data_IF_123700934069
#
_entry.id   IF_123700934069
#
_cell.length_a   1.000
_cell.length_b   1.000
_cell.length_c   1.000
_cell.angle_alpha   90.00
_cell.angle_beta   90.00
_cell.angle_gamma   90.00
#
_symmetry.space_group_name_H-M   'P 1'
#
loop_
_entity.id
_entity.type
_entity.pdbx_description
1 polymer ?
#
# COMPACT_ATOMS: atom_id res chain seq x y z
N UNK A 1 -16.15 -19.34 9.62
CA UNK A 1 -16.29 -18.55 8.52
C UNK A 1 -16.26 -19.79 7.77
N UNK A 2 -16.67 -19.68 6.76
CA UNK A 2 -16.94 -21.35 5.45
C UNK A 2 -16.49 -20.68 4.34
N UNK A 3 -14.69 -20.62 3.66
CA UNK A 3 -14.23 -20.53 2.47
C UNK A 3 -14.58 -21.83 1.34
N UNK A 4 -14.87 -21.68 0.56
CA UNK A 4 -14.66 -22.69 -0.16
C UNK A 4 -13.45 -22.30 -1.23
N UNK A 5 -12.80 -23.19 -1.77
CA UNK A 5 -11.47 -22.94 -2.35
C UNK A 5 -11.73 -24.16 -3.79
N UNK A 6 -11.53 -23.58 -4.98
CA UNK A 6 -12.33 -24.19 -6.40
C UNK A 6 -11.15 -23.77 -7.24
N UNK A 7 -10.69 -24.99 -8.00
CA UNK A 7 -10.01 -25.16 -9.22
C UNK A 7 -10.78 -25.13 -10.44
N UNK A 8 -12.16 -25.12 -10.69
CA UNK A 8 -12.97 -24.91 -11.70
C UNK A 8 -13.46 -23.92 -11.64
N UNK A 9 -13.93 -23.41 -13.10
CA UNK A 9 -13.94 -22.48 -13.63
C UNK A 9 -15.63 -22.25 -13.85
N UNK A 10 -16.56 -22.99 -13.74
CA UNK A 10 -18.19 -23.05 -13.75
C UNK A 10 -18.72 -23.19 -12.74
N UNK A 11 -18.59 -23.14 -11.34
CA UNK A 11 -18.93 -22.95 -10.05
C UNK A 11 -20.52 -21.67 -10.49
N UNK A 12 -21.63 -21.78 -10.73
CA UNK A 12 -22.70 -20.86 -10.75
C UNK A 12 -23.07 -20.66 -9.41
N UNK A 13 -22.37 -20.55 -7.98
CA UNK A 13 -22.56 -20.35 -7.09
C UNK A 13 -22.20 -18.70 -6.51
N UNK A 14 -23.43 -17.75 -6.90
CA UNK A 14 -22.92 -16.30 -6.60
C UNK A 14 -22.82 -16.58 -4.81
N UNK A 15 -21.36 -16.80 -4.39
CA UNK A 15 -21.09 -16.14 -2.89
C UNK A 15 -19.69 -15.74 -3.05
N UNK A 16 -19.53 -14.90 -2.06
CA UNK A 16 -18.59 -13.95 -2.12
C UNK A 16 -17.17 -14.89 -1.04
N UNK A 17 -17.48 -16.09 -0.98
CA UNK A 17 -17.00 -17.17 -0.08
C UNK A 17 -16.39 -17.92 -0.77
N UNK A 18 -16.30 -17.87 -2.17
CA UNK A 18 -15.70 -19.05 -3.39
C UNK A 18 -14.65 -18.31 -3.54
N UNK A 19 -13.41 -19.19 -3.28
CA UNK A 19 -12.32 -18.56 -4.00
C UNK A 19 -11.29 -19.92 -5.33
N UNK A 20 -11.43 -18.88 -6.47
CA UNK A 20 -10.59 -19.58 -7.74
C UNK A 20 -9.39 -19.85 -6.86
N UNK A 21 -8.31 -21.12 -7.10
CA UNK A 21 -7.11 -21.52 -6.67
C UNK A 21 -6.62 -22.24 -7.92
N UNK A 22 -5.14 -22.30 -7.35
CA UNK A 22 -4.44 -23.43 -8.68
C UNK A 22 -4.55 -24.68 -8.33
N UNK A 23 -4.79 -25.69 -9.36
CA UNK A 23 -4.51 -27.08 -9.26
C UNK A 23 -3.24 -27.44 -7.64
N UNK A 24 -2.14 -26.76 -8.12
CA UNK A 24 -1.30 -26.64 -7.15
C UNK A 24 -1.17 -25.60 -6.66
N UNK A 25 -1.86 -25.63 -5.33
CA UNK A 25 -1.34 -24.12 -4.51
C UNK A 25 -0.43 -23.54 -4.98
N UNK A 26 0.18 -22.32 -4.86
CA UNK A 26 1.44 -21.44 -5.19
C UNK A 26 1.44 -20.55 -3.98
N UNK A 27 2.34 -19.84 -4.04
CA UNK A 27 2.47 -18.80 -2.74
C UNK A 27 1.64 -17.65 -2.89
N UNK A 28 0.84 -17.00 -4.06
CA UNK A 28 -0.18 -16.07 -4.31
C UNK A 28 -1.73 -16.75 -4.22
N UNK A 29 -1.93 -18.09 -3.98
CA UNK A 29 -2.87 -18.95 -3.42
C UNK A 29 -3.11 -18.68 -2.22
N UNK A 30 -1.60 -19.65 -1.39
CA UNK A 30 -1.90 -19.11 -0.12
C UNK A 30 -2.14 -18.22 0.30
N UNK A 31 -1.84 -16.83 -0.22
CA UNK A 31 -2.11 -15.49 0.59
C UNK A 31 -3.18 -15.32 0.23
N UNK A 32 -3.76 -15.83 -0.92
CA UNK A 32 -5.08 -15.16 -1.21
C UNK A 32 -6.29 -16.31 0.23
N UNK A 33 -5.61 -16.87 0.64
CA UNK A 33 -6.54 -18.24 1.40
C UNK A 33 -6.44 -17.68 3.06
N UNK A 34 -5.36 -16.63 3.47
CA UNK A 34 -4.97 -16.57 4.50
C UNK A 34 -5.57 -15.14 4.84
N UNK A 35 -5.57 -14.20 3.72
CA UNK A 35 -6.73 -12.92 3.58
C UNK A 35 -8.16 -13.16 4.05
N UNK A 36 -8.57 -14.50 2.91
CA UNK A 36 -10.00 -14.78 3.36
C UNK A 36 -10.45 -15.17 4.56
N UNK A 37 -9.71 -15.98 4.83
CA UNK A 37 -9.81 -16.60 6.54
C UNK A 37 -9.77 -15.77 7.15
N UNK A 38 -9.09 -14.58 7.32
CA UNK A 38 -9.15 -13.50 8.73
C UNK A 38 -10.29 -12.97 8.65
N UNK A 39 -10.91 -12.86 7.63
CA UNK A 39 -11.90 -11.62 7.80
C UNK A 39 -11.91 -10.49 6.91
N UNK A 40 -11.08 -10.54 6.17
CA UNK A 40 -10.68 -9.52 5.58
C UNK A 40 -12.04 -9.00 4.52
N UNK A 41 -12.20 -7.47 4.42
CA UNK A 41 -13.42 -7.04 4.00
C UNK A 41 -13.56 -6.44 2.46
N UNK A 42 -12.22 -6.42 2.10
CA UNK A 42 -11.69 -6.29 0.61
C UNK A 42 -10.87 -5.32 0.23
N UNK A 43 -11.30 -4.20 -0.46
CA UNK A 43 -10.37 -3.37 -1.33
C UNK A 43 -10.54 -1.93 -0.59
N UNK A 44 -12.06 -2.19 0.27
CA UNK A 44 -12.45 -0.79 0.96
C UNK A 44 -11.48 -0.60 1.84
N UNK A 45 -11.23 -1.19 2.52
CA UNK A 45 -10.29 -0.71 3.66
C UNK A 45 -8.87 -0.07 3.63
N UNK A 46 -8.52 -0.85 2.34
CA UNK A 46 -7.11 -0.49 1.48
C UNK A 46 -7.56 0.85 0.86
N UNK A 47 -8.65 1.31 -0.01
CA UNK A 47 -8.77 2.48 -0.61
C UNK A 47 -9.49 3.73 0.10
N UNK A 48 -9.45 3.33 1.54
CA UNK A 48 -10.52 4.28 2.52
C UNK A 48 -8.57 4.76 2.38
N UNK A 49 -7.70 4.09 2.78
CA UNK A 49 -6.61 4.62 3.70
C UNK A 49 -5.61 5.62 2.63
N UNK A 50 -6.43 5.49 1.26
CA UNK A 50 -5.77 6.69 0.43
C UNK A 50 -6.65 7.65 -0.48
N UNK A 51 -6.26 9.03 -0.42
CA UNK A 51 -7.33 9.99 -1.22
C UNK A 51 -6.66 10.92 -1.91
N UNK A 52 -7.02 11.28 -2.78
CA UNK A 52 -6.79 12.42 -3.63
C UNK A 52 -5.81 13.35 -2.77
N UNK A 53 -6.02 14.45 -1.66
CA UNK A 53 -5.13 14.96 -1.20
C UNK A 53 -3.89 14.46 -0.39
N UNK A 54 -3.84 13.32 -0.45
CA UNK A 54 -2.46 12.54 -0.12
C UNK A 54 -2.05 11.93 -1.03
N UNK A 55 -1.77 12.44 -2.70
CA UNK A 55 -1.44 12.24 -3.89
C UNK A 55 -0.37 13.18 -4.33
N UNK A 56 0.61 13.16 -4.64
CA UNK A 56 1.62 14.27 -5.03
C UNK A 56 2.20 13.75 -6.33
N UNK A 57 2.56 14.46 -7.51
CA UNK A 57 2.94 13.99 -8.88
C UNK A 57 3.74 15.42 -9.13
N UNK A 58 5.15 14.88 -9.08
CA UNK A 58 6.19 16.30 -9.69
C UNK A 58 7.61 16.06 -8.94
N UNK A 59 8.44 16.93 -9.50
CA UNK A 59 9.99 16.35 -9.02
C UNK A 59 10.13 17.35 -7.83
N UNK A 60 10.84 16.28 -7.27
CA UNK A 60 11.30 16.74 -5.26
C UNK A 60 12.64 16.92 -5.31
N UNK A 61 13.52 17.56 -4.59
CA UNK A 61 15.27 17.83 -4.50
C UNK A 61 15.69 16.87 -3.64
N UNK A 62 14.99 15.75 -2.66
CA UNK A 62 15.52 15.29 -1.99
C UNK A 62 14.34 14.33 -1.44
N UNK A 63 14.92 13.06 -0.57
CA UNK A 63 14.23 12.11 0.18
C UNK A 63 13.73 13.13 1.46
N UNK A 64 14.48 13.65 2.36
CA UNK A 64 13.77 14.53 3.20
C UNK A 64 12.32 15.17 3.08
N UNK A 65 12.84 16.16 2.02
CA UNK A 65 11.63 17.15 1.11
C UNK A 65 10.32 16.43 0.82
N UNK A 66 10.81 15.54 -0.05
CA UNK A 66 9.17 14.07 0.07
C UNK A 66 8.26 13.34 0.93
N UNK A 67 9.28 13.01 1.92
CA UNK A 67 8.93 12.49 3.47
C UNK A 67 7.85 13.78 4.35
N UNK A 68 8.59 15.20 4.05
CA UNK A 68 8.31 16.12 4.64
C UNK A 68 6.96 16.83 4.00
N UNK A 69 7.03 16.60 2.65
CA UNK A 69 5.75 17.38 2.05
C UNK A 69 4.56 16.08 1.82
N UNK A 70 4.71 14.74 1.96
CA UNK A 70 3.82 13.70 2.17
C UNK A 70 3.21 13.77 3.48
N UNK A 71 4.16 14.19 4.97
CA UNK A 71 3.80 14.02 6.39
C UNK A 71 2.65 15.40 6.20
N UNK A 72 3.27 16.66 5.79
CA UNK A 72 2.58 17.69 5.62
C UNK A 72 1.11 17.60 4.98
N UNK A 73 0.75 17.24 3.90
CA UNK A 73 -0.36 16.59 3.39
C UNK A 73 -1.45 15.76 4.58
N UNK A 74 -1.04 14.46 4.87
CA UNK A 74 -1.69 14.28 6.12
C UNK A 74 -1.85 15.36 7.52
N UNK A 75 -1.04 16.42 7.58
CA UNK A 75 -0.84 16.71 8.66
C UNK A 75 -2.18 18.18 8.58
N UNK A 76 -1.99 18.47 7.42
CA UNK A 76 -3.62 19.29 6.63
C UNK A 76 -4.95 18.78 6.99
N UNK A 77 -4.93 17.51 6.77
CA UNK A 77 -5.80 16.53 6.81
C UNK A 77 -6.77 16.19 8.57
N UNK A 78 -5.22 16.61 9.33
CA UNK A 78 -5.35 16.33 10.41
C UNK A 78 -5.41 14.28 10.31
N UNK A 79 -5.10 14.01 9.97
CA UNK A 79 -4.17 12.91 10.31
C UNK A 79 -3.27 12.49 10.63
N UNK A 80 -2.04 13.43 10.53
CA UNK A 80 -0.88 13.19 11.21
C UNK A 80 -0.62 14.49 12.22
N UNK A 81 0.12 14.41 13.21
CA UNK A 81 1.02 15.29 13.88
C UNK A 81 2.47 15.60 13.71
N UNK A 82 3.35 16.03 15.17
CA UNK A 82 4.71 15.99 15.11
C UNK A 82 5.33 15.02 15.61
N UNK A 83 4.75 13.79 16.23
CA UNK A 83 4.76 13.09 16.50
C UNK A 83 5.50 11.90 15.58
N UNK A 84 4.34 11.61 15.03
CA UNK A 84 4.33 10.85 13.78
C UNK A 84 5.67 11.16 12.58
N UNK A 85 5.60 12.43 12.64
CA UNK A 85 6.72 12.95 11.60
C UNK A 85 8.27 12.70 12.22
N UNK A 86 8.26 13.08 13.30
CA UNK A 86 9.52 12.05 14.38
C UNK A 86 9.84 11.20 13.83
N UNK A 87 8.98 10.17 14.20
CA UNK A 87 9.26 8.99 14.48
C UNK A 87 9.41 8.17 12.97
N UNK A 88 8.22 8.66 12.28
CA UNK A 88 8.85 8.45 10.56
C UNK A 88 10.69 8.56 10.18
N UNK A 89 11.08 10.21 10.48
CA UNK A 89 12.43 10.45 10.76
C UNK A 89 13.46 9.87 11.12
N UNK A 90 13.09 9.16 12.64
CA UNK A 90 13.87 8.30 13.22
C UNK A 90 14.02 7.41 12.42
N UNK A 91 12.66 6.44 12.59
CA UNK A 91 13.28 5.22 11.70
C UNK A 91 13.98 5.62 10.48
N UNK A 92 13.55 6.20 9.27
CA UNK A 92 14.58 6.37 8.30
C UNK A 92 16.13 6.73 8.22
N UNK A 93 16.20 7.22 9.78
CA UNK A 93 17.81 7.55 9.52
C UNK A 93 18.33 5.65 10.32
N UNK A 94 17.64 5.27 11.02
CA UNK A 94 18.07 4.16 11.69
C UNK A 94 18.08 2.98 10.30
N UNK A 95 17.47 2.81 9.81
CA UNK A 95 17.07 1.92 8.50
C UNK A 95 16.81 2.16 7.19
N UNK A 96 17.12 1.87 6.29
CA UNK A 96 16.49 3.05 4.99
C UNK A 96 14.93 1.92 4.66
N UNK A 97 14.20 2.84 4.44
CA UNK A 97 12.97 1.95 3.79
C UNK A 97 12.72 2.29 2.33
N UNK A 98 13.73 2.17 1.72
CA UNK A 98 13.94 1.50 0.01
C UNK A 98 13.36 -0.24 0.26
N UNK A 99 12.28 0.01 -0.29
CA UNK A 99 12.43 -1.54 -0.81
C UNK A 99 12.63 -2.59 -1.72
N UNK A 100 12.83 -1.69 -2.99
CA UNK A 100 12.98 -2.24 -3.88
C UNK A 100 13.02 -1.62 -5.34
N UNK A 101 12.66 -1.56 -6.49
CA UNK A 101 12.14 -1.15 -7.89
C UNK A 101 11.83 0.26 -7.94
N UNK A 102 12.80 0.91 -7.54
CA UNK A 102 12.45 2.13 -7.41
C UNK A 102 11.70 2.59 -6.30
N UNK A 103 11.22 1.96 -5.48
CA UNK A 103 10.37 2.51 -4.01
C UNK A 103 10.65 2.48 -2.81
N UNK A 104 9.78 3.84 -2.90
CA UNK A 104 10.44 3.60 -0.76
C UNK A 104 9.10 3.87 -0.08
N UNK A 105 9.03 3.00 1.66
CA UNK A 105 7.90 3.21 2.27
C UNK A 105 7.80 3.74 3.18
N UNK A 106 8.30 5.45 3.31
CA UNK A 106 8.52 6.01 4.85
C UNK A 106 7.38 5.35 5.90
N UNK A 107 7.89 4.75 7.38
CA UNK A 107 6.57 4.55 7.94
C UNK A 107 7.10 4.92 9.67
N UNK A 108 6.62 4.99 10.72
CA UNK A 108 7.23 5.17 11.80
C UNK A 108 7.34 3.77 12.63
N UNK A 109 8.10 3.96 13.18
CA UNK A 109 8.86 2.62 14.08
C UNK A 109 7.23 1.87 14.93
N UNK A 110 6.37 2.75 15.52
CA UNK A 110 5.25 1.88 16.50
C UNK A 110 4.02 2.38 15.79
N UNK A 111 3.05 2.10 15.81
CA UNK A 111 1.75 2.74 15.12
C UNK A 111 1.18 3.70 16.08
N UNK A 112 1.20 5.27 15.95
CA UNK A 112 0.92 6.16 16.17
C UNK A 112 -0.25 7.18 15.71
N UNK A 113 -1.16 6.64 14.90
CA UNK A 113 -2.12 7.79 14.40
C UNK A 113 -3.53 6.97 14.75
N UNK A 114 -4.26 7.85 14.76
CA UNK A 114 -5.46 7.65 15.13
C UNK A 114 -6.29 7.58 14.06
N UNK A 115 -6.00 7.50 12.86
CA UNK A 115 -6.80 6.71 11.44
C UNK A 115 -5.59 6.19 10.80
N UNK A 116 -5.47 4.91 9.74
CA UNK A 116 -4.67 4.61 9.24
C UNK A 116 -5.04 5.34 7.65
N UNK A 117 -3.55 5.62 6.87
CA UNK A 117 -3.45 6.43 5.80
C UNK A 117 -2.35 6.14 5.02
N UNK A 118 -2.29 6.60 3.47
CA UNK A 118 -1.28 6.02 2.60
C UNK A 118 -1.20 7.43 1.91
N UNK A 119 -0.25 8.36 2.29
CA UNK A 119 0.24 9.04 1.23
C UNK A 119 1.64 9.34 0.11
N UNK A 120 0.78 9.20 -1.08
CA UNK A 120 1.55 8.80 -2.19
C UNK A 120 2.18 10.08 -2.81
N UNK A 121 3.80 9.56 -3.71
CA UNK A 121 4.32 10.63 -4.53
C UNK A 121 4.72 9.89 -5.16
N UNK A 122 4.50 10.09 -6.57
CA UNK A 122 5.16 9.76 -8.35
C UNK A 122 5.81 10.62 -8.63
N UNK A 123 7.75 10.58 -8.73
CA UNK A 123 8.28 11.52 -9.35
C UNK A 123 8.88 11.17 -10.62
N UNK A 124 8.63 11.99 -11.63
CA UNK A 124 8.90 12.15 -12.98
C UNK A 124 10.95 12.13 -12.99
N UNK A 125 11.86 12.41 -11.77
CA UNK A 125 12.27 12.52 -12.08
C UNK A 125 13.27 11.55 -10.44
N UNK A 126 14.14 10.33 -10.99
CA UNK A 126 13.92 9.40 -9.46
C UNK A 126 15.27 10.15 -8.99
N UNK A 127 15.08 10.15 -7.06
CA UNK A 127 15.81 11.20 -6.65
C UNK A 127 16.35 9.70 -6.01
N UNK A 128 17.63 10.13 -5.39
CA UNK A 128 18.52 9.42 -4.27
C UNK A 128 17.99 9.22 -2.87
N UNK A 129 17.64 8.13 -2.41
CA UNK A 129 17.13 7.27 -1.24
C UNK A 129 18.48 6.77 -0.92
N UNK A 130 19.52 7.49 -0.13
CA UNK A 130 20.67 7.05 0.31
C UNK A 130 21.55 6.12 -0.50
N UNK A 131 21.49 4.87 -0.82
CA UNK A 131 22.58 4.63 -2.23
C UNK A 131 22.14 3.69 -3.14
N UNK A 132 20.23 4.49 -3.05
CA UNK A 132 19.69 3.49 -4.28
C UNK A 132 18.45 5.13 -4.84
N UNK A 133 17.71 4.38 -6.07
CA UNK A 133 16.90 5.21 -6.63
C UNK A 133 15.49 5.03 -6.59
N UNK A 134 14.85 6.44 -6.63
CA UNK A 134 13.70 6.17 -5.97
C UNK A 134 12.96 7.22 -6.67
N UNK A 135 11.87 7.04 -7.27
CA UNK A 135 10.43 7.32 -8.04
C UNK A 135 9.32 7.29 -7.70
N UNK A 136 9.30 6.21 -6.56
CA UNK A 136 7.63 6.24 -6.07
C UNK A 136 7.70 6.12 -4.82
N UNK A 137 6.88 6.83 -3.98
CA UNK A 137 7.26 6.75 -2.31
C UNK A 137 5.49 6.86 -1.28
N UNK A 138 5.78 5.66 -0.69
CA UNK A 138 4.37 5.80 -0.06
C UNK A 138 4.53 5.90 1.47
N UNK A 139 4.27 6.82 1.49
CA UNK A 139 4.50 7.04 3.31
C UNK A 139 2.99 6.74 4.11
N UNK A 140 3.39 5.47 4.67
CA UNK A 140 2.23 4.69 5.22
C UNK A 140 2.34 5.02 7.15
N UNK A 141 1.04 5.01 7.34
CA UNK A 141 0.90 4.99 8.81
C UNK A 141 -0.53 4.29 8.78
N UNK A 142 -0.21 3.64 10.20
CA UNK A 142 -1.18 2.44 10.52
C UNK A 142 -2.05 2.95 11.94
N UNK A 143 -3.50 3.34 11.79
CA UNK A 143 -3.88 3.18 12.99
C UNK A 143 -3.69 2.48 14.26
N UNK A 144 -3.39 3.08 15.26
CA UNK A 144 -2.90 2.16 16.80
C UNK A 144 -4.09 1.18 16.87
N UNK A 145 -3.81 0.28 17.56
CA UNK A 145 -4.64 -0.67 18.00
C UNK A 145 -5.25 -1.25 16.69
N UNK A 146 -4.79 -1.12 15.55
CA UNK A 146 -5.58 -1.50 14.43
C UNK A 146 -5.80 -3.51 14.25
N UNK A 147 -7.01 -3.77 14.71
CA UNK A 147 -7.18 -5.52 14.55
C UNK A 147 -6.69 -5.53 13.04
N UNK A 148 -6.73 -5.77 12.15
CA UNK A 148 -6.01 -5.39 10.89
C UNK A 148 -5.12 -4.56 10.30
N UNK A 149 -3.97 -4.94 11.41
CA UNK A 149 -2.97 -3.78 10.63
C UNK A 149 -2.12 -4.61 9.79
N UNK A 150 -1.76 -5.72 10.64
CA UNK A 150 -1.28 -6.97 9.96
C UNK A 150 -1.61 -7.22 8.08
N UNK A 151 -2.77 -7.13 8.08
CA UNK A 151 -3.31 -7.42 6.79
C UNK A 151 -3.30 -6.44 5.36
N UNK A 152 -3.58 -5.61 6.26
CA UNK A 152 -2.91 -3.74 5.53
C UNK A 152 -1.67 -4.07 4.95
N UNK A 153 -0.47 -4.29 6.09
CA UNK A 153 0.78 -4.42 5.60
C UNK A 153 1.05 -5.64 4.29
N UNK A 154 0.31 -6.44 4.52
CA UNK A 154 0.38 -7.63 3.68
C UNK A 154 -0.49 -7.54 2.06
N UNK A 155 -1.34 -6.72 2.32
CA UNK A 155 -1.81 -6.38 1.27
C UNK A 155 -0.75 -5.07 0.55
N UNK A 156 -0.25 -4.15 1.07
CA UNK A 156 0.50 -3.14 0.83
C UNK A 156 1.63 -3.74 -0.09
N UNK A 157 2.30 -4.55 0.71
CA UNK A 157 3.59 -5.80 0.04
C UNK A 157 2.82 -6.32 -0.98
N UNK A 158 2.23 -6.79 -1.38
CA UNK A 158 1.53 -7.68 -2.38
C UNK A 158 1.36 -6.73 -3.44
N UNK A 159 0.89 -5.32 -3.54
CA UNK A 159 0.49 -4.39 -4.00
C UNK A 159 2.02 -4.09 -4.79
N UNK A 160 2.72 -3.65 -4.13
CA UNK A 160 3.91 -2.98 -4.28
C UNK A 160 5.27 -3.85 -5.00
N UNK A 161 5.17 -5.57 -4.50
CA UNK A 161 6.25 -6.55 -4.84
C UNK A 161 5.74 -6.83 -6.88
N UNK A 162 4.75 -6.45 -7.67
CA UNK A 162 4.69 -6.44 -8.31
C UNK A 162 4.89 -5.27 -9.61
N UNK A 163 5.94 -5.63 -10.25
CA UNK A 163 6.57 -4.53 -11.35
C UNK A 163 5.67 -3.92 -11.82
N UNK A 164 4.93 -4.74 -12.61
CA UNK A 164 3.68 -4.73 -13.62
C UNK A 164 2.71 -3.50 -13.45
N UNK A 165 2.90 -3.52 -11.65
CA UNK A 165 1.50 -2.58 -10.44
C UNK A 165 2.54 -1.20 -10.55
N UNK A 166 3.48 -1.12 -10.35
CA UNK A 166 4.00 0.27 -9.84
C UNK A 166 4.21 0.54 -11.92
N UNK A 167 4.49 -0.20 -13.16
CA UNK A 167 4.35 0.34 -14.05
C UNK A 167 3.56 1.20 -14.48
N UNK A 168 1.99 0.40 -14.18
CA UNK A 168 0.43 1.51 -14.77
C UNK A 168 0.45 1.65 -13.80
N UNK A 169 1.18 2.57 -12.46
CA UNK A 169 0.99 3.78 -11.67
C UNK A 169 1.37 4.64 -11.99
N UNK A 170 3.03 4.70 -12.52
CA UNK A 170 4.03 5.81 -13.34
C UNK A 170 3.41 5.91 -14.76
N UNK A 171 2.91 4.96 -15.76
CA UNK A 171 1.99 5.17 -17.09
C UNK A 171 1.24 6.28 -17.34
N UNK A 172 0.30 6.70 -15.86
CA UNK A 172 -0.88 7.58 -15.96
C UNK A 172 -0.26 8.35 -14.45
N UNK A 173 0.18 9.18 -13.90
CA UNK A 173 0.24 9.45 -12.42
C UNK A 173 -0.65 10.16 -12.03
N UNK A 174 -1.45 9.46 -11.89
CA UNK A 174 -3.26 10.26 -11.63
C UNK A 174 -3.38 9.34 -10.27
N UNK A 175 -4.07 10.14 -9.63
CA UNK A 175 -4.88 9.44 -7.90
C UNK A 175 -6.20 8.90 -8.68
N UNK A 176 -6.66 8.70 -10.00
CA UNK A 176 -7.35 8.04 -10.55
C UNK A 176 -7.09 6.78 -11.19
N UNK A 177 -6.35 7.17 -11.61
CA UNK A 177 -5.42 5.53 -11.94
C UNK A 177 -4.99 5.00 -11.06
N UNK A 178 -4.40 5.30 -9.80
CA UNK A 178 -3.61 4.96 -8.83
C UNK A 178 -4.82 3.85 -8.30
N UNK A 179 -5.72 4.29 -7.69
CA UNK A 179 -7.41 3.72 -7.26
C UNK A 179 -7.55 3.06 -8.14
N UNK A 180 -7.93 3.27 -9.34
CA UNK A 180 -8.35 2.28 -10.51
C UNK A 180 -7.21 0.84 -10.60
N UNK A 181 -5.92 1.16 -10.04
CA UNK A 181 -4.79 -0.25 -9.80
C UNK A 181 -4.87 -1.30 -8.65
N UNK A 182 -5.40 -0.07 -7.67
CA UNK A 182 -5.80 -0.73 -6.62
C UNK A 182 -6.81 -1.57 -6.62
N UNK A 183 -7.97 -1.25 -6.84
CA UNK A 183 -8.87 -1.88 -7.03
C UNK A 183 -8.80 -3.28 -8.03
N UNK A 184 -8.06 -2.97 -9.37
CA UNK A 184 -7.97 -4.07 -9.99
C UNK A 184 -7.18 -5.33 -9.55
N UNK A 185 -6.47 -5.12 -8.90
CA UNK A 185 -5.65 -6.19 -8.22
C UNK A 185 -6.00 -7.05 -7.35
N UNK A 186 -7.24 -6.03 -6.11
CA UNK A 186 -8.26 -6.70 -5.45
C UNK A 186 -8.82 -7.69 -6.18
N UNK A 187 -9.14 -7.18 -7.65
CA UNK A 187 -10.18 -8.23 -8.47
C UNK A 187 -9.50 -9.29 -8.64
N UNK A 188 -8.51 -9.08 -9.29
CA UNK A 188 -7.19 -10.33 -9.48
C UNK A 188 -7.42 -11.16 -8.60
N UNK A 189 -7.53 -10.67 -7.03
CA UNK A 189 -6.89 -11.52 -5.94
C UNK A 189 -8.10 -11.98 -5.24
N UNK A 190 -9.63 -11.54 -5.74
CA UNK A 190 -10.18 -12.16 -5.23
C UNK A 190 -11.48 -12.84 -6.41
#
# INVERSE_FOLDING_TARGET
YNVICTTENDIFINNNKIQKISYFLNDTDIKKIELLLDGFNGPKDILDCFSEDLFYYGDAPSKNAVIKWLYEMAYKQGLADEKLYHSIMNHENVTSTYFGNYLAIPHPEIFLSETSFISVAILPKPILWDDEYVDIVFLVSIQKNNPNAFKLWSYLSFLISNNTTLEEIKKEPTFQNLSKVISKIYEDLF
#
